data_IF_546283664622
#
_entry.id   IF_546283664622
#
_cell.length_a   1.000
_cell.length_b   1.000
_cell.length_c   1.000
_cell.angle_alpha   90.00
_cell.angle_beta   90.00
_cell.angle_gamma   90.00
#
_symmetry.space_group_name_H-M   'P 1'
#
loop_
_entity.id
_entity.type
_entity.pdbx_description
1 polymer ?
#
# COMPACT_ATOMS: atom_id res chain seq x y z
N UNK A 1 -4.35 0.87 26.22
CA UNK A 1 -5.33 1.39 25.20
C UNK A 1 -4.77 0.28 23.76
N UNK A 2 -4.89 -0.66 23.31
CA UNK A 2 -4.43 -1.19 22.55
C UNK A 2 -4.01 -0.29 20.87
N UNK A 3 -2.53 0.01 21.05
CA UNK A 3 -2.07 0.68 19.77
C UNK A 3 -2.12 -0.31 18.45
N UNK A 4 -3.15 -1.17 18.13
CA UNK A 4 -3.56 -2.13 17.19
C UNK A 4 -3.78 -1.22 16.51
N UNK A 5 -3.26 -0.48 15.67
CA UNK A 5 -3.75 0.24 14.57
C UNK A 5 -3.10 -0.10 12.77
N UNK A 6 -3.34 -0.41 12.09
CA UNK A 6 -3.14 -0.64 10.92
C UNK A 6 -3.20 0.51 10.01
N UNK A 7 -2.36 1.27 8.52
CA UNK A 7 -2.62 2.09 8.30
C UNK A 7 -1.69 2.12 6.64
N UNK A 8 -2.15 2.83 5.88
CA UNK A 8 -1.64 2.50 4.36
C UNK A 8 -1.65 4.27 4.19
N UNK A 9 -0.23 4.69 4.28
CA UNK A 9 0.00 6.13 3.21
C UNK A 9 0.82 5.91 2.45
N UNK A 10 0.65 7.32 1.47
CA UNK A 10 0.61 7.29 0.10
C UNK A 10 1.52 8.65 -0.50
N UNK A 11 2.77 8.44 -0.83
CA UNK A 11 3.53 9.82 -0.70
C UNK A 11 3.29 9.98 -2.12
N UNK A 12 3.18 10.69 -3.01
CA UNK A 12 3.83 11.16 -4.23
C UNK A 12 5.04 11.78 -4.78
N UNK A 13 5.36 11.82 -6.06
CA UNK A 13 6.94 11.86 -6.54
C UNK A 13 7.13 12.92 -5.98
N UNK A 14 6.53 14.20 -6.04
CA UNK A 14 6.95 15.57 -5.19
C UNK A 14 7.11 15.26 -3.57
N UNK A 15 6.35 14.80 -3.05
CA UNK A 15 6.95 14.59 -1.24
C UNK A 15 8.38 13.75 -1.59
N UNK A 16 8.37 12.48 -2.01
CA UNK A 16 9.52 11.81 -2.27
C UNK A 16 10.64 12.72 -2.70
N UNK A 17 10.57 13.73 -3.80
CA UNK A 17 11.57 14.76 -3.98
C UNK A 17 11.75 15.65 -3.62
N UNK A 18 10.99 16.12 -2.56
CA UNK A 18 11.23 16.50 -1.47
C UNK A 18 12.13 16.49 -0.57
N UNK A 19 12.05 15.17 0.16
CA UNK A 19 12.60 14.75 0.99
C UNK A 19 14.09 14.05 0.83
N UNK A 20 13.81 14.26 -0.71
CA UNK A 20 15.73 13.84 -1.51
C UNK A 20 16.85 15.03 -1.60
N UNK A 21 15.57 15.93 -1.65
CA UNK A 21 16.48 17.52 -1.48
C UNK A 21 16.59 18.08 0.06
N UNK A 22 15.92 17.61 0.68
CA UNK A 22 16.19 17.68 2.39
C UNK A 22 17.27 16.55 2.65
N UNK A 23 17.60 15.32 2.11
CA UNK A 23 18.39 14.79 2.62
C UNK A 23 19.21 14.15 1.18
N UNK A 24 19.94 14.93 1.16
CA UNK A 24 20.92 14.69 0.11
C UNK A 24 21.91 13.89 -0.34
N UNK A 25 22.09 13.12 1.19
CA UNK A 25 23.21 12.28 1.59
C UNK A 25 22.32 10.47 1.50
N UNK A 26 21.19 10.60 1.70
CA UNK A 26 20.52 9.26 1.06
C UNK A 26 20.51 8.93 -0.11
N UNK A 27 21.09 8.67 -1.02
CA UNK A 27 21.19 7.99 -2.48
C UNK A 27 20.50 7.01 -2.54
N UNK A 28 20.26 6.35 -1.43
CA UNK A 28 18.73 4.57 -1.70
C UNK A 28 17.84 5.60 -1.80
N UNK A 29 16.80 4.98 -2.44
CA UNK A 29 15.11 5.16 -2.44
C UNK A 29 14.34 4.53 -1.15
N UNK A 30 15.39 3.01 -1.15
CA UNK A 30 14.72 2.27 0.06
C UNK A 30 14.66 2.86 1.31
N UNK A 31 15.90 3.17 1.64
CA UNK A 31 16.29 4.20 3.14
C UNK A 31 15.97 5.23 3.05
N UNK A 32 15.44 5.94 2.34
CA UNK A 32 14.78 7.45 2.47
C UNK A 32 13.35 7.28 2.46
N UNK A 33 12.68 5.60 2.39
CA UNK A 33 11.33 5.62 2.17
C UNK A 33 11.42 4.67 4.06
N UNK A 34 12.13 4.06 4.07
CA UNK A 34 11.82 3.11 5.96
C UNK A 34 12.39 4.45 6.81
N UNK A 35 12.64 5.85 6.36
CA UNK A 35 12.86 6.74 7.17
C UNK A 35 12.19 8.45 7.05
N UNK A 36 11.41 8.18 6.10
CA UNK A 36 10.36 9.17 5.42
C UNK A 36 9.59 9.52 6.82
N UNK A 37 9.24 10.71 6.61
CA UNK A 37 7.97 11.23 7.67
C UNK A 37 6.65 10.66 7.06
N UNK A 38 5.96 10.15 8.23
CA UNK A 38 4.58 9.47 7.69
C UNK A 38 3.68 10.42 7.94
N UNK A 39 3.60 11.68 8.76
CA UNK A 39 3.29 13.29 8.85
C UNK A 39 3.53 13.57 7.46
N UNK A 40 4.11 13.50 6.51
CA UNK A 40 4.66 14.26 4.91
C UNK A 40 3.43 13.52 3.84
N UNK A 41 3.21 12.73 4.30
CA UNK A 41 2.29 11.83 3.19
C UNK A 41 1.05 12.57 2.79
N UNK A 42 1.13 12.08 1.36
CA UNK A 42 0.03 13.22 0.78
C UNK A 42 -1.54 12.57 0.86
N UNK A 43 -1.22 11.48 1.23
CA UNK A 43 -2.78 10.62 1.86
C UNK A 43 -2.58 9.65 2.87
N UNK A 44 -3.36 9.31 3.38
CA UNK A 44 -3.40 8.52 4.62
C UNK A 44 -4.94 7.62 4.14
N UNK A 45 -4.95 6.24 4.35
CA UNK A 45 -5.83 5.28 4.33
C UNK A 45 -5.97 5.22 5.74
N UNK A 46 -7.11 5.15 6.68
CA UNK A 46 -7.25 5.33 8.15
C UNK A 46 -7.68 3.49 7.76
N UNK A 47 -7.30 2.48 9.16
CA UNK A 47 -7.98 1.13 9.52
C UNK A 47 -9.42 1.02 8.82
N UNK A 48 -9.76 2.24 8.96
CA UNK A 48 -11.70 2.48 9.24
C UNK A 48 -11.96 2.74 8.06
N UNK A 49 -11.44 2.89 7.08
CA UNK A 49 -11.60 2.84 5.20
C UNK A 49 -11.37 1.25 4.93
N UNK A 50 -10.60 1.04 5.51
CA UNK A 50 -10.92 -0.66 5.10
C UNK A 50 -11.78 -1.64 5.44
N UNK A 51 -12.58 -1.89 4.38
CA UNK A 51 -13.61 -2.87 4.25
C UNK A 51 -13.60 -3.98 4.53
N UNK A 52 -12.58 -4.79 4.02
CA UNK A 52 -11.86 -6.29 4.07
C UNK A 52 -10.44 -5.89 3.79
N UNK A 53 -10.12 -7.43 4.25
CA UNK A 53 -9.06 -7.72 3.99
C UNK A 53 -8.39 -9.44 3.39
N UNK A 54 -8.77 -9.33 2.02
CA UNK A 54 -8.10 -11.08 0.87
C UNK A 54 -6.85 -11.11 1.50
N UNK A 55 -7.09 -12.52 2.16
CA UNK A 55 -5.69 -13.13 2.55
C UNK A 55 -5.21 -13.85 1.65
N UNK A 56 -5.74 -15.13 1.18
CA UNK A 56 -5.63 -15.99 -0.38
C UNK A 56 -5.02 -14.29 -1.51
N UNK A 57 -5.54 -13.41 -1.69
CA UNK A 57 -5.33 -12.34 -2.67
C UNK A 57 -4.58 -11.52 -1.98
N UNK A 58 -4.10 -11.27 -1.15
CA UNK A 58 -3.03 -10.33 -0.40
C UNK A 58 -3.94 -8.65 -0.39
N UNK A 59 -4.88 -8.76 -0.77
CA UNK A 59 -5.99 -7.23 -1.67
C UNK A 59 -6.50 -6.69 -0.50
N UNK A 60 -6.31 -5.61 0.05
CA UNK A 60 -7.22 -4.60 0.33
C UNK A 60 -8.47 -4.35 0.15
N UNK A 61 -9.64 -4.28 0.21
CA UNK A 61 -10.98 -3.23 -0.21
C UNK A 61 -11.31 -1.98 0.29
N UNK A 62 -10.98 -1.16 -0.47
CA UNK A 62 -11.23 0.28 0.68
C UNK A 62 -12.63 0.92 0.02
N UNK A 63 -13.30 1.45 0.83
CA UNK A 63 -13.89 2.55 0.47
C UNK A 63 -13.47 3.72 -0.33
N UNK A 64 -14.44 3.97 -1.54
CA UNK A 64 -13.63 5.33 -2.57
C UNK A 64 -14.38 6.67 -1.91
N UNK A 65 -13.81 7.48 -1.56
CA UNK A 65 -14.14 8.52 -1.21
C UNK A 65 -14.14 9.53 -2.36
N UNK A 66 -14.01 9.07 -3.35
CA UNK A 66 -14.22 10.04 -4.92
C UNK A 66 -15.38 9.34 -5.64
N UNK A 67 -15.62 8.07 -5.28
CA UNK A 67 -16.90 7.78 -6.20
C UNK A 67 -17.71 8.49 -6.92
N UNK A 68 -18.67 9.30 -5.61
CA UNK A 68 -19.63 10.64 -5.95
C UNK A 68 -19.07 11.48 -6.99
N UNK A 69 -17.86 11.66 -6.94
CA UNK A 69 -17.12 12.79 -7.64
C UNK A 69 -17.10 12.97 -8.80
N UNK A 70 -17.60 13.76 -10.13
CA UNK A 70 -17.56 13.65 -11.15
C UNK A 70 -15.48 13.61 -11.49
N UNK A 71 -15.00 13.90 -10.78
CA UNK A 71 -13.75 14.02 -11.42
C UNK A 71 -13.18 12.59 -10.70
N UNK A 72 -12.24 11.67 -11.89
CA UNK A 72 -11.06 10.72 -11.72
C UNK A 72 -10.45 10.75 -10.07
N UNK A 73 -10.69 9.68 -9.69
CA UNK A 73 -9.52 9.32 -8.30
C UNK A 73 -8.21 10.19 -8.62
N UNK A 74 -7.85 10.60 -7.43
CA UNK A 74 -6.59 11.31 -8.15
C UNK A 74 -5.38 10.13 -8.46
N UNK A 75 -4.46 11.03 -9.43
CA UNK A 75 -3.60 10.38 -10.09
C UNK A 75 -2.78 9.55 -9.49
N UNK A 76 -2.16 9.91 -8.18
CA UNK A 76 -1.21 9.68 -7.57
C UNK A 76 -1.61 8.48 -6.46
N UNK A 77 -3.15 8.26 -6.55
CA UNK A 77 -3.85 7.09 -5.91
C UNK A 77 -3.70 5.98 -7.02
N UNK A 78 -3.44 6.06 -8.22
CA UNK A 78 -3.55 5.44 -9.39
C UNK A 78 -2.51 4.61 -9.63
N UNK A 79 -0.94 5.50 -9.62
CA UNK A 79 0.47 5.36 -10.35
C UNK A 79 1.15 5.97 -10.03
N UNK A 80 2.48 5.83 -9.91
CA UNK A 80 3.41 6.79 -9.80
C UNK A 80 3.80 6.93 -8.32
N UNK A 81 3.26 6.67 -7.33
CA UNK A 81 3.81 7.05 -5.90
C UNK A 81 4.39 6.17 -5.25
N UNK A 82 4.47 6.33 -3.98
CA UNK A 82 5.06 5.25 -3.28
C UNK A 82 3.58 5.46 -2.11
N UNK A 83 3.97 3.92 -1.86
CA UNK A 83 2.85 3.28 -0.69
C UNK A 83 3.66 2.84 0.83
N UNK A 84 3.66 3.00 2.21
CA UNK A 84 3.72 2.64 3.33
C UNK A 84 2.82 2.38 4.17
N UNK A 85 2.83 0.45 4.06
CA UNK A 85 1.81 0.29 5.07
C UNK A 85 2.55 0.28 6.43
N UNK A 86 1.58 0.48 7.30
CA UNK A 86 1.88 0.57 8.76
C UNK A 86 1.37 -0.39 9.91
N UNK A 87 1.87 -0.98 10.73
CA UNK A 87 1.20 -1.95 11.34
C UNK A 87 1.85 -2.09 12.97
N UNK A 88 0.58 -1.44 14.21
CA UNK A 88 1.60 -1.17 15.56
C UNK A 88 2.86 -0.84 15.41
N UNK A 89 2.64 0.84 14.97
CA UNK A 89 4.40 1.71 14.64
C UNK A 89 5.10 1.10 13.72
N UNK A 90 4.74 0.13 13.77
CA UNK A 90 6.18 -0.69 12.34
C UNK A 90 5.94 -0.72 11.08
N UNK A 91 7.06 0.03 10.14
CA UNK A 91 6.17 -0.24 8.89
C UNK A 91 6.59 -1.72 8.53
N UNK A 92 5.76 -2.45 7.72
CA UNK A 92 5.77 -3.72 7.53
C UNK A 92 5.54 -3.65 5.72
N UNK A 93 5.50 -2.99 4.90
CA UNK A 93 5.68 -3.01 3.77
C UNK A 93 5.90 -1.53 3.31
N UNK A 94 7.06 -1.47 2.37
CA UNK A 94 7.65 -0.39 1.19
C UNK A 94 6.82 -0.35 -0.13
N UNK A 95 6.66 -0.14 -0.64
CA UNK A 95 6.55 -0.48 -2.40
C UNK A 95 6.18 0.61 -3.08
N UNK A 96 6.50 0.71 -4.12
CA UNK A 96 5.58 1.51 -5.63
C UNK A 96 4.12 1.46 -5.77
N UNK A 97 3.42 2.22 -5.82
CA UNK A 97 2.02 2.05 -6.34
C UNK A 97 1.79 2.28 -7.88
N UNK A 98 1.11 1.06 -8.10
CA UNK A 98 0.91 0.80 -9.61
C UNK A 98 -0.28 0.32 -9.93
N UNK A 99 -0.58 1.13 -11.16
CA UNK A 99 -1.94 0.88 -11.84
C UNK A 99 -2.59 -0.73 -12.15
N UNK A 100 -3.24 -1.73 -11.94
CA UNK A 100 -3.18 -3.02 -13.07
C UNK A 100 -3.93 -3.18 -14.49
N UNK A 101 -4.34 -1.28 -14.42
CA UNK A 101 -5.00 -1.31 -16.02
C UNK A 101 -3.42 -0.89 -16.84
N UNK A 102 -2.39 -0.63 -16.07
CA UNK A 102 -1.33 0.22 -17.04
C UNK A 102 0.00 -0.18 -17.15
N UNK A 103 0.09 -1.09 -15.64
CA UNK A 103 1.44 -1.89 -14.88
C UNK A 103 1.99 -2.76 -16.26
N UNK A 104 2.36 -2.86 -16.98
CA UNK A 104 3.11 -3.62 -17.92
C UNK A 104 4.56 -4.29 -17.55
N UNK A 105 5.39 -3.85 -16.77
CA UNK A 105 6.39 -4.49 -16.56
C UNK A 105 6.94 -4.03 -15.39
N UNK A 106 6.84 -4.21 -14.08
CA UNK A 106 7.31 -4.32 -13.02
C UNK A 106 9.04 -5.15 -12.85
N UNK A 107 10.42 -4.57 -12.76
CA UNK A 107 11.27 -5.88 -12.08
C UNK A 107 11.02 -6.79 -11.29
N UNK A 108 11.08 -7.97 -11.85
CA UNK A 108 10.71 -9.14 -10.67
C UNK A 108 11.17 -8.82 -9.40
N UNK A 109 12.32 -8.37 -8.57
CA UNK A 109 13.03 -8.18 -7.71
C UNK A 109 11.60 -7.11 -6.56
N UNK A 110 11.11 -6.08 -7.59
CA UNK A 110 10.19 -5.25 -6.91
C UNK A 110 8.62 -5.40 -6.78
N UNK A 111 8.49 -4.93 -5.37
CA UNK A 111 7.18 -5.55 -4.95
C UNK A 111 6.31 -4.18 -4.97
N UNK A 112 5.33 -4.42 -5.58
CA UNK A 112 4.24 -3.16 -5.91
C UNK A 112 2.87 -3.65 -5.18
N UNK A 113 2.11 -2.47 -4.69
CA UNK A 113 1.17 -2.39 -4.33
C UNK A 113 0.20 -2.28 -5.92
N UNK A 114 -0.62 -2.85 -6.46
CA UNK A 114 -1.57 -2.85 -6.98
C UNK A 114 -2.76 -1.68 -6.77
N UNK A 115 -3.32 -0.45 -7.76
CA UNK A 115 -4.17 -0.17 -7.18
C UNK A 115 -5.55 -0.42 -8.55
N UNK A 116 -6.65 -0.83 -8.01
CA UNK A 116 -7.46 -0.80 -8.91
C UNK A 116 -8.67 0.03 -8.54
N UNK A 117 -9.30 0.66 -9.70
CA UNK A 117 -10.22 1.70 -9.18
C UNK A 117 -11.86 0.63 -9.60
N UNK A 118 -12.67 0.57 -8.85
CA UNK A 118 -13.88 0.15 -9.36
C UNK A 118 -15.42 0.78 -8.35
N UNK A 119 -16.01 1.52 -9.24
CA UNK A 119 -17.08 2.58 -8.61
C UNK A 119 -16.69 2.78 -6.91
N UNK A 120 -17.32 2.31 -6.29
CA UNK A 120 -17.42 2.53 -5.23
C UNK A 120 -16.30 2.34 -4.25
N UNK A 121 -15.45 1.72 -4.79
CA UNK A 121 -14.03 0.74 -4.03
C UNK A 121 -13.02 1.16 -4.69
N UNK A 122 -11.68 0.89 -4.02
CA UNK A 122 -10.22 0.92 -4.38
C UNK A 122 -9.93 -0.42 -3.81
N UNK A 123 -9.16 -1.03 -4.93
CA UNK A 123 -8.40 -2.41 -4.51
C UNK A 123 -7.17 -2.06 -4.10
N UNK A 124 -6.41 -2.50 -3.32
CA UNK A 124 -4.79 -2.34 -3.22
C UNK A 124 -4.07 -3.88 -2.86
N UNK A 125 -3.92 -4.60 -3.90
CA UNK A 125 -3.25 -5.74 -3.84
C UNK A 125 -1.73 -5.81 -4.21
N UNK A 126 -1.25 -6.66 -2.79
CA UNK A 126 0.09 -7.16 -3.15
C UNK A 126 0.47 -7.83 -4.17
N UNK A 127 1.28 -7.15 -4.59
CA UNK A 127 2.09 -8.31 -6.03
C UNK A 127 3.40 -8.27 -6.08
N UNK A 128 4.32 -9.59 -6.67
CA UNK A 128 5.26 -9.91 -6.77
C UNK A 128 5.53 -9.84 -8.74
N UNK A 129 6.42 -9.13 -9.49
CA UNK A 129 6.86 -9.24 -10.87
C UNK A 129 5.28 -8.77 -11.74
N UNK A 130 5.40 -9.25 -13.13
CA UNK A 130 4.74 -8.62 -14.06
C UNK A 130 3.25 -9.45 -13.97
N UNK A 131 2.41 -8.60 -14.09
CA UNK A 131 0.72 -9.00 -14.54
C UNK A 131 0.76 -10.12 -15.78
N UNK A 132 1.41 -9.56 -16.75
CA UNK A 132 1.34 -10.33 -17.78
C UNK A 132 1.99 -12.11 -17.84
N UNK A 133 2.71 -12.35 -16.95
CA UNK A 133 3.41 -13.97 -16.85
C UNK A 133 3.03 -15.02 -15.74
N UNK A 134 2.37 -14.11 -14.50
CA UNK A 134 1.98 -14.73 -13.89
C UNK A 134 1.85 -14.18 -12.21
N UNK A 135 1.42 -13.07 -12.01
CA UNK A 135 1.41 -12.03 -10.75
C UNK A 135 0.12 -13.33 -9.85
N UNK A 136 1.35 -14.47 -9.01
CA UNK A 136 1.29 -15.20 -7.95
C UNK A 136 0.60 -13.84 -6.90
N UNK A 137 -0.80 -13.94 -6.08
CA UNK A 137 -0.67 -13.41 -4.48
C UNK A 137 0.39 -13.66 -3.92
N UNK A 138 1.37 -12.52 -3.54
CA UNK A 138 2.35 -12.64 -2.70
C UNK A 138 1.81 -12.72 -1.14
N UNK A 139 2.75 -13.83 -0.90
CA UNK A 139 2.26 -13.78 0.61
C UNK A 139 2.79 -12.91 1.37
N UNK A 140 1.71 -12.01 2.30
CA UNK A 140 2.73 -10.61 3.19
C UNK A 140 4.14 -10.04 2.87
N UNK A 141 4.13 -9.64 2.81
CA UNK A 141 5.30 -8.34 2.59
C UNK A 141 6.38 -8.01 3.84
N UNK A 142 5.77 -8.69 4.83
CA UNK A 142 6.77 -9.33 5.98
C UNK A 142 7.43 -10.47 5.84
N UNK A 143 8.41 -10.71 6.36
CA UNK A 143 9.53 -12.15 5.96
C UNK A 143 9.22 -12.22 7.33
N UNK A 144 8.78 -11.88 8.33
CA UNK A 144 8.31 -12.25 9.53
C UNK A 144 7.01 -12.85 9.53
N UNK A 145 7.07 -14.32 9.85
CA UNK A 145 5.60 -14.76 10.31
C UNK A 145 5.03 -14.31 11.32
N UNK A 146 5.67 -13.76 12.20
CA UNK A 146 4.74 -13.56 13.11
C UNK A 146 4.34 -12.50 13.18
N UNK A 147 4.53 -11.54 12.33
CA UNK A 147 3.76 -9.79 12.00
C UNK A 147 2.87 -9.82 10.95
N UNK A 148 2.75 -11.05 10.06
CA UNK A 148 1.98 -11.83 9.08
C UNK A 148 0.66 -12.06 9.83
N UNK A 149 0.78 -13.23 10.77
CA UNK A 149 -0.17 -13.47 11.80
C UNK A 149 -0.76 -12.87 12.90
N UNK A 150 0.17 -11.66 13.02
CA UNK A 150 -0.73 -10.67 14.03
C UNK A 150 -1.42 -9.96 13.34
N UNK A 151 -0.71 -9.75 11.88
CA UNK A 151 -1.87 -8.49 10.94
C UNK A 151 -3.08 -9.47 10.61
N UNK A 152 -3.06 -10.81 10.05
CA UNK A 152 -4.27 -11.56 9.87
C UNK A 152 -5.03 -11.85 10.96
N UNK A 153 -4.90 -12.04 12.48
CA UNK A 153 -5.17 -12.20 13.58
C UNK A 153 -6.34 -10.95 13.97
N UNK A 154 -5.48 -9.51 13.46
CA UNK A 154 -6.28 -8.48 13.63
C UNK A 154 -7.10 -8.04 12.71
N UNK A 155 -7.00 -8.14 11.87
CA UNK A 155 -8.43 -7.98 10.64
C UNK A 155 -9.20 -9.28 11.02
N UNK A 156 -9.21 -10.25 11.95
CA UNK A 156 -9.95 -11.42 11.90
C UNK A 156 -10.79 -10.80 13.41
N UNK A 157 -9.84 -10.10 13.91
CA UNK A 157 -10.83 -9.79 15.25
C UNK A 157 -12.11 -8.71 14.80
N UNK A 158 -11.46 -7.59 13.96
CA UNK A 158 -12.06 -6.41 13.38
C UNK A 158 -13.36 -7.02 12.43
N UNK A 159 -13.34 -8.67 12.30
CA UNK A 159 -14.52 -8.78 11.25
C UNK A 159 -14.39 -8.73 9.77
N UNK A 160 -13.05 -8.08 9.49
CA UNK A 160 -12.84 -7.74 7.80
C UNK A 160 -11.75 -8.84 7.19
N UNK A 161 -11.28 -9.79 7.88
CA UNK A 161 -10.58 -10.72 7.10
C UNK A 161 -11.32 -11.83 6.36
N UNK A 162 -10.81 -11.85 5.08
CA UNK A 162 -11.51 -13.10 4.45
C UNK A 162 -10.64 -14.14 4.14
N UNK A 163 -10.97 -15.44 4.38
CA UNK A 163 -9.84 -16.82 4.74
C UNK A 163 -10.38 -17.48 3.28
#
# INVERSE_FOLDING_TARGET
>A
MNNSQFTIYIFTNEDINHEIDDKPHITDPNILLATIDLERAAYVIPESAIIAYDWPEQTFKITNPWHDRLRETPFFMHEGSKAIVVFQQQRIMIGSLLSEDTARFIAPEETALYSSFRQDHIFYSFRYGSVLQTAQAYPFLNPDPIIAEAVKAHFRQLGKLIE
#
